data_IF_164545468847
#
_entry.id   IF_164545468847
#
_cell.length_a   1.000
_cell.length_b   1.000
_cell.length_c   1.000
_cell.angle_alpha   90.00
_cell.angle_beta   90.00
_cell.angle_gamma   90.00
#
_symmetry.space_group_name_H-M   'P 1'
#
loop_
_entity.id
_entity.type
_entity.pdbx_description
1 polymer ?
#
# COMPACT_ATOMS: atom_id res chain seq x y z
N UNK A 1 45.08 -14.61 -42.20
CA UNK A 1 45.42 -15.64 -41.26
C UNK A 1 46.11 -15.66 -40.04
N UNK A 2 45.34 -16.42 -39.59
CA UNK A 2 44.77 -16.58 -37.96
C UNK A 2 45.59 -15.58 -36.78
N UNK A 3 44.18 -14.80 -36.54
CA UNK A 3 43.86 -15.21 -34.94
C UNK A 3 44.62 -15.28 -33.79
N UNK A 4 43.93 -14.34 -32.92
CA UNK A 4 44.30 -14.25 -31.78
C UNK A 4 43.43 -13.00 -30.64
N UNK A 5 42.59 -13.16 -30.44
CA UNK A 5 42.17 -12.10 -30.11
C UNK A 5 42.46 -11.98 -28.54
N UNK A 6 42.81 -11.24 -27.76
CA UNK A 6 43.06 -10.88 -26.36
C UNK A 6 42.63 -11.51 -25.18
N UNK A 7 43.43 -11.78 -24.82
CA UNK A 7 43.76 -12.80 -24.07
C UNK A 7 44.80 -11.52 -22.59
N UNK A 8 44.37 -11.48 -21.78
CA UNK A 8 45.17 -10.48 -20.87
C UNK A 8 45.23 -9.00 -20.75
N UNK A 9 43.77 -8.18 -20.38
CA UNK A 9 43.92 -7.18 -19.37
C UNK A 9 43.21 -7.72 -18.24
N UNK A 10 43.91 -8.30 -17.08
CA UNK A 10 45.06 -7.48 -16.21
C UNK A 10 43.89 -6.69 -15.19
N UNK A 11 43.57 -6.85 -14.27
CA UNK A 11 43.42 -6.97 -13.03
C UNK A 11 43.23 -4.96 -12.40
N UNK A 12 41.63 -4.54 -12.73
CA UNK A 12 40.72 -3.74 -11.82
C UNK A 12 40.17 -4.26 -10.65
N UNK A 13 40.17 -4.14 -9.58
CA UNK A 13 39.47 -3.77 -8.66
C UNK A 13 37.99 -4.36 -8.38
N UNK A 14 37.78 -5.20 -7.80
CA UNK A 14 36.74 -5.79 -6.88
C UNK A 14 36.40 -4.84 -6.06
N UNK A 15 35.75 -3.99 -5.75
CA UNK A 15 35.55 -3.07 -4.75
C UNK A 15 33.72 -3.57 -4.50
N UNK A 16 33.85 -4.04 -3.61
CA UNK A 16 32.72 -4.66 -3.03
C UNK A 16 32.07 -3.92 -2.37
N UNK A 17 30.88 -3.46 -3.36
CA UNK A 17 30.16 -1.89 -2.13
C UNK A 17 29.34 -2.53 -1.16
N UNK A 18 29.45 -2.40 0.05
CA UNK A 18 28.47 -2.26 1.51
C UNK A 18 27.68 -1.90 0.90
N UNK A 19 26.83 -2.76 0.57
CA UNK A 19 25.52 -2.83 1.13
C UNK A 19 24.72 -2.13 2.90
N UNK A 20 24.80 -0.73 2.81
CA UNK A 20 23.99 0.19 3.88
C UNK A 20 22.46 -0.23 4.20
N UNK A 21 22.64 -1.57 5.10
CA UNK A 21 21.72 -1.63 5.69
C UNK A 21 20.91 -0.51 6.58
N UNK A 22 20.14 0.67 5.60
CA UNK A 22 19.50 1.67 6.43
C UNK A 22 18.29 1.26 6.60
N UNK A 23 17.66 0.92 8.10
CA UNK A 23 16.53 0.45 8.54
C UNK A 23 15.89 2.11 7.99
N UNK A 24 14.54 2.51 7.04
CA UNK A 24 13.92 2.94 7.32
C UNK A 24 13.11 3.03 8.39
N UNK A 25 13.55 4.37 9.37
CA UNK A 25 12.56 4.38 10.85
C UNK A 25 11.70 5.22 10.31
N UNK A 26 10.47 5.17 9.81
CA UNK A 26 9.35 5.93 9.95
C UNK A 26 8.82 6.24 11.35
N UNK A 27 8.97 7.48 11.89
CA UNK A 27 8.04 8.11 12.38
C UNK A 27 7.61 7.15 13.82
N UNK A 28 8.45 7.37 14.91
CA UNK A 28 8.59 7.26 16.27
C UNK A 28 7.59 8.66 16.57
N UNK A 29 6.81 8.95 17.14
CA UNK A 29 6.00 10.57 17.52
C UNK A 29 6.56 10.91 18.77
N UNK A 30 6.97 12.21 18.71
CA UNK A 30 8.07 12.59 20.19
C UNK A 30 6.80 12.68 21.37
N UNK A 31 7.57 12.46 22.87
CA UNK A 31 7.68 13.49 23.84
C UNK A 31 6.13 13.29 24.31
N UNK A 32 6.30 13.05 25.70
CA UNK A 32 5.52 13.43 26.72
C UNK A 32 5.32 14.49 27.56
N UNK A 33 4.83 15.96 26.83
CA UNK A 33 4.85 16.36 27.96
C UNK A 33 3.51 17.39 28.38
N UNK A 34 2.97 17.62 29.61
CA UNK A 34 1.75 17.50 30.49
C UNK A 34 1.08 19.13 29.83
N UNK A 35 -0.25 19.00 29.50
CA UNK A 35 -0.71 20.37 30.52
C UNK A 35 -0.97 21.45 29.08
N UNK A 36 -2.71 20.88 28.69
CA UNK A 36 -3.57 21.76 29.14
C UNK A 36 -5.22 21.59 28.64
N UNK A 37 -5.70 21.79 29.09
CA UNK A 37 -6.88 21.53 29.03
C UNK A 37 -8.10 22.38 28.36
N UNK A 38 -8.77 22.02 26.57
CA UNK A 38 -9.53 22.69 25.79
C UNK A 38 -10.52 21.63 25.17
N UNK A 39 -12.16 21.73 25.88
CA UNK A 39 -12.89 21.44 25.20
C UNK A 39 -13.10 20.35 23.61
N UNK A 40 -13.38 19.16 24.54
CA UNK A 40 -13.78 17.72 23.30
C UNK A 40 -15.08 18.34 22.45
N UNK A 41 -14.95 19.03 21.29
CA UNK A 41 -15.72 18.61 20.57
C UNK A 41 -15.34 17.21 19.81
N UNK A 42 -16.66 16.55 20.24
CA UNK A 42 -16.26 15.02 19.23
C UNK A 42 -16.41 15.80 18.02
N UNK A 43 -15.73 15.09 17.05
CA UNK A 43 -15.58 15.03 15.57
C UNK A 43 -15.72 13.41 15.48
N UNK A 44 -17.06 13.19 15.38
CA UNK A 44 -17.49 11.50 15.14
C UNK A 44 -16.36 11.81 13.70
N UNK A 45 -15.79 10.50 13.97
CA UNK A 45 -15.44 9.95 12.07
C UNK A 45 -17.06 9.40 11.65
N UNK A 46 -17.38 10.38 10.73
CA UNK A 46 -18.55 10.03 10.10
C UNK A 46 -18.02 8.72 8.32
N UNK A 47 -17.33 7.90 9.31
CA UNK A 47 -17.57 6.41 8.33
C UNK A 47 -19.05 6.15 7.81
N UNK A 48 -19.05 6.70 6.91
CA UNK A 48 -20.43 6.31 6.19
C UNK A 48 -19.57 4.98 5.19
N UNK A 49 -19.33 4.43 6.06
CA UNK A 49 -19.23 2.81 5.69
C UNK A 49 -20.35 2.46 4.98
N UNK A 50 -20.32 2.58 3.64
CA UNK A 50 -21.75 1.78 2.43
C UNK A 50 -22.25 0.84 3.47
N UNK A 51 -23.48 0.31 3.16
CA UNK A 51 -23.85 -0.81 3.47
C UNK A 51 -23.18 -2.04 3.00
N UNK A 52 -21.89 -2.14 2.75
CA UNK A 52 -21.24 -3.14 1.79
C UNK A 52 -21.02 -4.61 3.31
N UNK A 53 -21.85 -5.04 3.02
CA UNK A 53 -22.22 -6.56 4.23
C UNK A 53 -22.29 -7.55 3.49
N UNK A 54 -21.59 -9.04 3.46
CA UNK A 54 -22.12 -9.63 2.75
C UNK A 54 -23.04 -10.50 3.32
N UNK A 55 -23.64 -11.10 2.83
CA UNK A 55 -24.92 -12.47 2.89
C UNK A 55 -24.31 -13.07 4.26
N UNK A 56 -25.40 -12.96 5.34
CA UNK A 56 -24.90 -13.97 6.63
C UNK A 56 -24.37 -15.33 6.27
N UNK A 57 -24.55 -15.96 5.11
CA UNK A 57 -24.20 -17.50 4.81
C UNK A 57 -23.62 -17.11 3.93
N UNK A 58 -22.74 -16.41 3.24
CA UNK A 58 -21.63 -16.39 2.69
C UNK A 58 -20.37 -16.66 2.98
N UNK A 59 -19.61 -17.91 2.39
CA UNK A 59 -18.27 -18.82 2.55
C UNK A 59 -16.95 -18.33 2.21
N UNK A 60 -17.53 -16.81 1.11
CA UNK A 60 -16.19 -16.49 0.14
C UNK A 60 -15.98 -15.21 0.61
N UNK A 61 -14.55 -14.88 0.31
CA UNK A 61 -14.15 -13.39 0.70
C UNK A 61 -14.89 -12.40 -0.27
N UNK A 62 -15.75 -11.40 0.13
CA UNK A 62 -16.32 -10.25 -0.52
C UNK A 62 -15.55 -8.74 -0.94
N UNK A 63 -15.92 -8.24 -2.16
CA UNK A 63 -14.18 -6.93 -2.56
C UNK A 63 -15.66 -6.00 -2.81
N UNK A 64 -15.35 -5.04 -2.02
CA UNK A 64 -16.48 -4.02 -2.17
C UNK A 64 -16.39 -2.92 -3.36
N UNK A 65 -16.97 -1.99 -3.57
CA UNK A 65 -16.71 -0.69 -4.39
C UNK A 65 -15.59 0.37 -4.11
N UNK A 66 -14.99 0.82 -4.85
CA UNK A 66 -13.82 1.93 -4.83
C UNK A 66 -14.09 2.70 -3.75
N UNK A 67 -13.05 2.53 -3.08
CA UNK A 67 -13.13 3.65 -1.58
C UNK A 67 -13.21 5.28 -1.92
N UNK A 68 -13.43 6.02 -1.35
CA UNK A 68 -13.25 7.54 -2.19
C UNK A 68 -12.32 7.96 -2.24
N UNK A 69 -11.45 7.78 -0.97
CA UNK A 69 -9.97 8.05 -0.87
C UNK A 69 -8.99 7.73 -1.46
N UNK A 70 -9.16 6.42 -0.98
CA UNK A 70 -7.70 5.87 -1.44
C UNK A 70 -7.55 5.27 -3.05
N UNK A 71 -9.32 5.27 -3.13
CA UNK A 71 -9.22 4.67 -4.93
C UNK A 71 -9.32 2.81 -4.96
N UNK A 72 -8.69 2.24 -3.33
CA UNK A 72 -8.39 0.76 -3.36
C UNK A 72 -9.99 -0.02 -3.07
N UNK A 73 -10.55 -1.23 -3.35
CA UNK A 73 -11.51 -1.67 -3.09
C UNK A 73 -11.06 -2.70 -1.60
N UNK A 74 -12.58 -2.46 -0.78
CA UNK A 74 -12.19 -2.69 0.56
C UNK A 74 -12.79 -4.71 0.79
N UNK A 75 -11.85 -4.91 1.32
CA UNK A 75 -12.04 -6.73 1.35
C UNK A 75 -12.74 -7.30 2.91
N UNK A 76 -13.86 -7.52 2.74
CA UNK A 76 -14.89 -8.49 3.93
C UNK A 76 -14.37 -9.73 3.81
N UNK A 77 -12.84 -10.29 4.71
CA UNK A 77 -12.72 -11.59 4.61
C UNK A 77 -13.79 -12.30 5.26
N UNK A 78 -14.21 -14.03 4.59
CA UNK A 78 -14.69 -14.82 5.32
C UNK A 78 -14.05 -15.27 6.34
N UNK A 79 -14.93 -15.81 7.44
CA UNK A 79 -14.42 -16.40 9.08
C UNK A 79 -14.90 -17.62 8.78
N UNK A 80 -14.19 -18.82 8.80
CA UNK A 80 -14.66 -20.29 8.44
C UNK A 80 -15.11 -20.42 9.97
N UNK A 81 -16.48 -21.03 10.30
CA UNK A 81 -16.76 -21.79 11.36
C UNK A 81 -15.47 -22.19 12.37
N UNK A 82 -15.04 -23.04 11.90
CA UNK A 82 -13.70 -24.14 12.49
C UNK A 82 -12.15 -23.67 12.18
N UNK A 83 -12.32 -22.38 11.96
CA UNK A 83 -10.81 -21.23 11.33
C UNK A 83 -9.83 -21.88 12.78
N UNK A 84 -8.65 -22.64 12.77
CA UNK A 84 -7.21 -23.00 12.86
C UNK A 84 -6.77 -21.60 13.22
N UNK A 85 -5.61 -21.83 14.72
CA UNK A 85 -5.21 -20.56 14.88
C UNK A 85 -4.56 -19.77 14.07
N UNK A 86 -3.95 -20.78 13.15
CA UNK A 86 -2.91 -20.35 12.00
C UNK A 86 -3.93 -19.79 10.72
N UNK A 87 -5.19 -20.08 10.50
CA UNK A 87 -5.90 -19.53 9.15
C UNK A 87 -6.32 -18.07 10.15
N UNK A 88 -6.81 -18.14 11.50
CA UNK A 88 -7.18 -16.60 11.95
C UNK A 88 -6.04 -15.99 11.60
N UNK A 89 -4.51 -16.33 11.96
CA UNK A 89 -3.70 -15.00 12.11
C UNK A 89 -3.30 -14.97 10.73
N UNK A 90 -3.26 -15.50 9.60
CA UNK A 90 -3.63 -15.57 8.18
C UNK A 90 -4.45 -14.00 7.84
N UNK A 91 -5.46 -14.10 8.31
CA UNK A 91 -6.74 -13.73 8.16
C UNK A 91 -6.33 -12.33 8.73
N UNK A 92 -6.06 -12.18 9.90
CA UNK A 92 -6.15 -10.84 10.78
C UNK A 92 -4.65 -10.21 10.69
N UNK A 93 -3.75 -10.85 9.43
CA UNK A 93 -2.84 -10.29 9.18
C UNK A 93 -2.85 -9.58 7.89
N UNK A 94 -4.00 -10.37 7.31
CA UNK A 94 -4.52 -10.02 5.71
C UNK A 94 -5.18 -8.53 5.83
N UNK A 95 -5.88 -8.47 6.62
CA UNK A 95 -6.98 -7.40 7.32
C UNK A 95 -6.00 -6.39 7.66
N UNK A 96 -5.33 -6.68 8.21
CA UNK A 96 -4.03 -5.58 9.22
C UNK A 96 -3.36 -4.81 7.23
N UNK A 97 -2.82 -5.49 6.86
CA UNK A 97 -2.14 -5.42 5.40
C UNK A 97 -3.03 -4.51 4.94
N UNK A 98 -4.11 -4.63 4.74
CA UNK A 98 -5.47 -3.77 3.58
C UNK A 98 -5.35 -2.78 4.19
N UNK A 99 -5.74 -2.82 5.74
CA UNK A 99 -5.80 -1.27 6.61
C UNK A 99 -4.64 -0.74 6.43
N UNK A 100 -3.42 -1.12 6.35
CA UNK A 100 -2.26 -0.23 6.12
C UNK A 100 -2.42 0.05 4.38
N UNK A 101 -2.40 -0.60 3.89
CA UNK A 101 -2.47 0.01 1.93
C UNK A 101 -3.38 0.93 1.93
N UNK A 102 -4.88 0.81 2.49
CA UNK A 102 -5.97 1.18 2.07
C UNK A 102 -4.78 3.19 3.14
N UNK A 103 -4.82 3.06 4.17
CA UNK A 103 -4.21 4.72 4.81
C UNK A 103 -2.75 5.24 3.85
N UNK A 104 -2.32 4.03 3.50
CA UNK A 104 -0.90 4.78 2.82
C UNK A 104 -1.31 5.36 1.74
N UNK A 105 -2.75 4.91 0.89
CA UNK A 105 -3.32 5.33 -0.30
C UNK A 105 -4.23 6.34 -0.04
N UNK A 106 -4.83 6.60 0.60
CA UNK A 106 -5.88 7.74 1.02
C UNK A 106 -5.20 9.21 1.29
N UNK A 107 -4.00 8.52 2.33
CA UNK A 107 -2.95 10.04 2.52
C UNK A 107 -2.16 10.51 0.86
N UNK A 108 -1.83 9.70 0.33
CA UNK A 108 -1.07 9.92 -0.75
C UNK A 108 -1.81 10.63 -2.18
N UNK A 109 -3.32 9.88 -2.07
CA UNK A 109 -3.99 10.93 -3.26
C UNK A 109 -4.18 12.42 -2.29
N UNK A 110 -4.49 12.09 -0.72
CA UNK A 110 -5.04 13.66 -0.42
C UNK A 110 -3.75 14.34 -0.91
N UNK A 111 -1.99 14.09 -0.93
CA UNK A 111 -1.21 14.78 -0.65
C UNK A 111 -1.11 15.13 -2.44
N UNK A 112 -1.68 13.82 -3.56
CA UNK A 112 -1.26 14.81 -4.49
C UNK A 112 -2.37 15.58 -4.95
N UNK A 113 -3.91 15.35 -4.76
CA UNK A 113 -4.99 16.21 -5.24
C UNK A 113 -4.04 17.36 -4.77
N UNK A 114 -3.63 18.00 -3.55
CA UNK A 114 -3.61 18.89 -2.93
C UNK A 114 -2.16 20.07 -3.65
N UNK A 115 -1.75 18.89 -4.30
CA UNK A 115 -0.08 19.21 -4.87
C UNK A 115 -0.63 19.79 -6.27
N UNK A 116 -1.61 19.14 -6.60
CA UNK A 116 -1.71 18.94 -8.26
C UNK A 116 -2.73 20.63 -8.13
N UNK A 117 -3.76 20.74 -7.47
CA UNK A 117 -4.38 21.99 -7.33
C UNK A 117 -3.59 23.37 -7.04
N UNK A 118 -2.60 23.19 -6.43
CA UNK A 118 -1.23 24.37 -6.11
C UNK A 118 -0.70 24.72 -7.16
N UNK A 119 -0.38 23.27 -7.98
CA UNK A 119 0.18 23.65 -9.61
C UNK A 119 -0.35 24.37 -10.19
N UNK A 120 -1.54 23.80 -10.57
CA UNK A 120 -2.69 24.55 -11.67
C UNK A 120 -2.60 25.95 -11.16
N UNK A 121 -3.65 25.75 -9.87
CA UNK A 121 -3.18 27.53 -10.16
C UNK A 121 -2.20 28.35 -10.08
N UNK A 122 -0.89 28.08 -9.66
CA UNK A 122 0.45 28.56 -10.09
C UNK A 122 0.72 28.79 -11.40
N UNK A 123 0.47 27.75 -11.76
CA UNK A 123 0.83 28.44 -13.38
C UNK A 123 -0.73 28.73 -14.08
N UNK A 124 -1.61 28.91 -13.95
CA UNK A 124 -2.58 30.06 -14.20
C UNK A 124 -2.50 31.08 -13.91
N UNK A 125 -2.48 31.34 -12.51
CA UNK A 125 -1.82 32.83 -12.00
C UNK A 125 -0.95 33.21 -12.92
N UNK A 126 0.30 32.41 -12.87
CA UNK A 126 1.66 33.14 -13.51
C UNK A 126 1.41 33.35 -15.20
N UNK A 127 0.26 33.04 -15.93
CA UNK A 127 0.15 33.23 -17.43
C UNK A 127 -1.45 34.25 -17.33
N UNK A 128 -1.87 35.13 -15.60
CA UNK A 128 -2.87 36.05 -15.64
C UNK A 128 -4.10 35.19 -16.07
N UNK A 129 -4.65 33.89 -16.39
CA UNK A 129 -5.87 33.47 -16.16
C UNK A 129 -6.10 33.50 -14.87
N UNK A 130 -7.79 33.37 -14.91
CA UNK A 130 -8.27 32.47 -13.81
C UNK A 130 -8.57 31.42 -13.68
N UNK A 131 -9.00 30.66 -12.91
CA UNK A 131 -9.37 29.57 -12.42
C UNK A 131 -10.62 28.81 -13.29
N UNK A 132 -11.36 29.82 -13.54
CA UNK A 132 -12.59 29.36 -14.53
C UNK A 132 -12.60 30.08 -15.51
N UNK A 133 -13.05 29.62 -17.11
CA UNK A 133 -13.11 30.81 -17.73
C UNK A 133 -14.42 31.29 -17.82
N UNK A 134 -14.83 31.79 -18.63
CA UNK A 134 -16.09 32.89 -18.71
C UNK A 134 -17.44 31.88 -19.02
N UNK A 135 -17.22 30.80 -19.44
CA UNK A 135 -18.36 29.70 -19.56
C UNK A 135 -18.19 29.15 -18.05
N UNK A 136 -18.04 29.36 -17.09
CA UNK A 136 -17.13 28.81 -15.58
C UNK A 136 -16.78 27.46 -15.75
N UNK A 137 -16.17 26.70 -16.67
CA UNK A 137 -15.62 25.59 -16.62
C UNK A 137 -13.82 26.00 -16.40
N UNK A 138 -14.13 24.43 -15.53
CA UNK A 138 -12.23 25.04 -15.06
C UNK A 138 -11.09 24.97 -16.02
N UNK A 139 -9.94 26.12 -16.01
CA UNK A 139 -9.03 26.16 -17.06
C UNK A 139 -8.18 25.08 -16.47
N UNK A 140 -8.05 24.16 -17.61
CA UNK A 140 -6.81 22.77 -17.59
C UNK A 140 -5.73 23.60 -18.37
N UNK A 141 -4.40 23.08 -17.52
CA UNK A 141 -3.23 23.03 -18.40
C UNK A 141 -3.26 22.25 -18.89
N UNK A 142 -2.06 22.40 -20.24
CA UNK A 142 -1.74 20.81 -21.36
C UNK A 142 -0.88 20.24 -20.81
N UNK A 143 -1.32 18.97 -21.43
CA UNK A 143 -0.29 17.76 -20.97
C UNK A 143 1.10 18.05 -20.70
N UNK A 144 1.77 18.82 -21.85
CA UNK A 144 2.85 19.39 -21.02
C UNK A 144 3.52 19.79 -20.08
N UNK A 145 2.97 20.95 -19.67
CA UNK A 145 2.59 21.19 -18.22
C UNK A 145 2.40 20.75 -17.25
N UNK A 146 1.49 19.60 -17.43
CA UNK A 146 1.24 18.57 -16.27
C UNK A 146 2.26 17.67 -16.18
N UNK A 147 3.06 17.40 -17.34
CA UNK A 147 4.14 16.67 -16.72
C UNK A 147 5.11 17.31 -15.70
N UNK A 148 5.58 18.45 -16.22
CA UNK A 148 6.32 18.59 -15.16
C UNK A 148 5.96 18.39 -13.84
N UNK A 149 4.67 18.74 -13.42
CA UNK A 149 4.28 18.26 -12.03
C UNK A 149 4.25 17.01 -12.10
N UNK A 150 3.92 16.01 -13.10
CA UNK A 150 4.38 14.62 -12.48
C UNK A 150 5.64 14.21 -11.83
N UNK A 151 6.59 14.87 -12.89
CA UNK A 151 7.75 14.60 -12.56
C UNK A 151 8.69 14.82 -11.27
N UNK A 152 8.41 15.95 -11.24
CA UNK A 152 8.38 17.02 -10.05
C UNK A 152 7.72 16.36 -8.39
N UNK A 153 6.21 15.67 -8.61
CA UNK A 153 5.90 15.01 -7.50
C UNK A 153 6.62 13.85 -6.90
N UNK A 154 6.66 12.92 -8.62
CA UNK A 154 7.24 11.47 -8.26
C UNK A 154 8.88 11.69 -7.66
N UNK A 155 9.30 12.58 -8.24
CA UNK A 155 10.77 12.96 -7.80
C UNK A 155 10.97 13.15 -6.47
N UNK A 156 9.89 14.30 -5.86
CA UNK A 156 9.84 14.36 -4.09
C UNK A 156 9.38 12.85 -3.12
N UNK A 157 8.64 12.29 -3.99
CA UNK A 157 8.22 11.42 -3.07
C UNK A 157 8.39 9.67 -3.20
N UNK A 158 9.92 10.11 -4.33
CA UNK A 158 10.19 8.80 -4.83
C UNK A 158 10.32 7.94 -3.21
N UNK A 159 11.55 8.37 -2.57
CA UNK A 159 11.70 7.79 -1.31
C UNK A 159 10.81 7.04 -0.26
N UNK A 160 9.17 7.69 -0.10
CA UNK A 160 8.30 7.72 0.59
C UNK A 160 7.99 6.29 -0.15
N UNK A 161 7.45 6.14 -1.62
CA UNK A 161 7.04 5.16 -2.56
C UNK A 161 8.20 4.28 -2.48
N UNK A 162 9.77 3.94 -2.56
CA UNK A 162 10.51 3.19 -1.96
C UNK A 162 10.49 2.45 -0.58
N UNK A 163 9.95 3.37 0.99
CA UNK A 163 9.79 2.36 1.74
C UNK A 163 8.52 1.58 2.02
N UNK A 164 7.66 2.11 1.17
CA UNK A 164 5.87 1.72 0.91
C UNK A 164 6.69 0.33 0.43
N UNK A 165 6.98 0.12 -1.11
CA UNK A 165 7.22 -1.23 -1.97
C UNK A 165 7.52 -2.16 -1.08
N UNK A 166 8.55 -1.44 -0.34
CA UNK A 166 9.61 -2.49 0.51
C UNK A 166 8.78 -2.99 1.14
N UNK A 167 7.97 -2.46 2.37
CA UNK A 167 7.22 -3.18 3.25
C UNK A 167 5.44 -3.50 2.15
N UNK A 168 5.72 -3.21 1.71
CA UNK A 168 4.34 -4.02 0.72
C UNK A 168 4.70 -5.44 0.23
N UNK A 169 5.33 -5.31 -0.03
CA UNK A 169 6.62 -6.98 -0.78
C UNK A 169 7.04 -7.79 1.07
N UNK A 170 7.23 -7.63 2.12
CA UNK A 170 7.30 -7.61 3.08
C UNK A 170 6.46 -8.45 3.57
N UNK A 171 5.09 -7.56 3.72
CA UNK A 171 3.93 -7.87 4.28
C UNK A 171 3.27 -9.15 3.13
N UNK A 172 3.44 -8.93 2.00
CA UNK A 172 2.66 -9.70 1.17
C UNK A 172 3.73 -11.08 0.56
N UNK A 173 4.76 -10.97 1.07
CA UNK A 173 6.08 -12.44 1.39
C UNK A 173 5.34 -13.07 2.93
N UNK A 174 5.31 -12.46 3.79
CA UNK A 174 4.67 -12.88 4.77
C UNK A 174 3.11 -13.24 5.01
N UNK A 175 2.40 -13.06 4.06
CA UNK A 175 0.90 -13.96 3.72
C UNK A 175 1.54 -14.72 3.03
N UNK A 176 1.77 -15.19 1.75
CA UNK A 176 2.51 -16.16 1.11
C UNK A 176 2.55 -17.31 2.03
N UNK A 177 3.97 -17.14 2.57
CA UNK A 177 4.57 -17.76 3.80
C UNK A 177 3.03 -18.42 4.55
N UNK A 178 2.47 -17.56 5.09
CA UNK A 178 1.38 -18.12 6.19
C UNK A 178 0.33 -18.96 5.58
N UNK A 179 0.19 -18.52 4.24
CA UNK A 179 -0.82 -19.05 3.13
C UNK A 179 -0.30 -20.61 2.80
N UNK A 180 1.00 -20.91 2.76
CA UNK A 180 1.73 -22.25 3.27
C UNK A 180 1.80 -22.74 3.91
N UNK A 181 1.67 -22.02 5.28
CA UNK A 181 1.97 -23.04 6.23
C UNK A 181 0.44 -23.47 6.76
N UNK A 182 -0.81 -22.61 6.32
CA UNK A 182 -2.04 -22.98 6.64
C UNK A 182 -2.05 -24.15 5.43
N UNK A 183 -1.97 -24.38 4.10
CA UNK A 183 -2.30 -25.21 3.50
C UNK A 183 -1.72 -26.51 3.81
N UNK A 184 -0.50 -26.66 4.51
CA UNK A 184 0.27 -27.58 4.59
C UNK A 184 -0.92 -28.31 6.08
N UNK A 185 -0.98 -27.41 6.70
CA UNK A 185 -1.36 -27.78 8.26
C UNK A 185 -2.77 -28.68 8.19
N UNK A 186 -3.28 -27.91 6.77
CA UNK A 186 -4.85 -28.79 6.31
C UNK A 186 -4.18 -30.18 5.93
N UNK A 187 -3.49 -30.19 4.55
CA UNK A 187 -3.11 -31.28 4.13
C UNK A 187 -2.27 -32.36 5.08
N UNK A 188 -1.98 -31.94 5.97
CA UNK A 188 -1.67 -32.89 7.20
C UNK A 188 -2.66 -33.44 7.64
N UNK A 189 -3.55 -33.09 7.92
CA UNK A 189 -4.99 -32.86 8.79
C UNK A 189 -5.80 -34.53 8.09
N UNK A 190 -6.20 -34.31 6.93
CA UNK A 190 -6.47 -34.66 5.88
C UNK A 190 -5.69 -36.04 5.76
N UNK A 191 -4.03 -36.53 5.18
CA UNK A 191 -3.65 -37.54 5.75
C UNK A 191 -4.28 -38.04 6.98
N UNK A 192 -3.47 -37.32 8.08
CA UNK A 192 -3.83 -38.06 9.57
C UNK A 192 -5.57 -38.89 9.65
N UNK A 193 -6.68 -38.08 9.05
CA UNK A 193 -7.76 -38.62 9.14
C UNK A 193 -8.18 -39.82 7.75
N UNK A 194 -6.73 -40.04 6.87
CA UNK A 194 -6.88 -41.12 6.07
C UNK A 194 -6.23 -42.05 6.99
N UNK A 195 -5.20 -41.99 7.22
CA UNK A 195 -4.81 -43.13 8.15
C UNK A 195 -5.64 -43.70 9.28
N UNK A 196 -6.30 -43.04 10.15
CA UNK A 196 -7.31 -43.07 11.35
C UNK A 196 -8.89 -44.06 10.35
N UNK A 197 -9.07 -44.01 9.45
CA UNK A 197 -10.38 -44.69 8.48
C UNK A 197 -9.53 -45.84 8.17
N UNK A 198 -8.34 -46.52 7.73
CA UNK A 198 -8.17 -47.48 7.04
C UNK A 198 -7.44 -48.52 8.01
N UNK A 199 -7.31 -48.21 9.30
CA UNK A 199 -6.98 -48.98 10.43
C UNK A 199 -8.25 -49.26 10.94
N UNK A 200 -9.55 -49.08 10.87
CA UNK A 200 -10.55 -49.46 11.56
C UNK A 200 -11.35 -49.89 10.68
#
# INVERSE_FOLDING_TARGET
>A
MAVAAAAAAVRAGLRVRRVCSGTCRCFSRAGVGAGLLAAERGCEPESRASNFCPPAHSCNDWIGPPDRQSNLRPIVFHIPKNESPLGRRLREFRQETQVWNQQFWASQNVSFRKGKEEFIYSRLKAKGLEMKDETGQKVTLSAEEMADFYKDFLSKNFKKHMCYNREWYKRNFTITFLMGQVAFERAWRMLGWKKTKVEN
#
